data_IF_420622104147
#
_entry.id   IF_420622104147
#
_cell.length_a   1.000
_cell.length_b   1.000
_cell.length_c   1.000
_cell.angle_alpha   90.00
_cell.angle_beta   90.00
_cell.angle_gamma   90.00
#
_symmetry.space_group_name_H-M   'P 1'
#
loop_
_entity.id
_entity.type
_entity.pdbx_description
1 polymer ?
#
# COMPACT_ATOMS: atom_id res chain seq x y z
N UNK A 1 -19.04 3.54 6.12
CA UNK A 1 -18.92 2.12 5.57
C UNK A 1 -18.36 1.85 4.01
N UNK A 2 -17.55 1.23 4.02
CA UNK A 2 -17.36 0.81 2.85
C UNK A 2 -18.26 0.98 1.22
N UNK A 3 -19.06 0.83 1.75
CA UNK A 3 -20.65 0.87 0.54
C UNK A 3 -20.91 2.54 0.45
N UNK A 4 -20.91 3.32 1.23
CA UNK A 4 -20.52 4.70 1.26
C UNK A 4 -19.49 5.32 0.59
N UNK A 5 -18.35 5.11 0.53
CA UNK A 5 -17.32 5.66 -0.05
C UNK A 5 -17.11 5.63 -1.52
N UNK A 6 -17.60 3.77 -1.92
CA UNK A 6 -17.99 3.52 -3.29
C UNK A 6 -19.08 4.47 -3.81
N UNK A 7 -19.88 4.62 -3.31
CA UNK A 7 -20.93 5.34 -3.61
C UNK A 7 -21.09 6.71 -3.92
N UNK A 8 -20.58 7.26 -2.76
CA UNK A 8 -20.63 9.02 -2.99
C UNK A 8 -19.02 9.44 -3.25
N UNK A 9 -17.94 8.60 -3.17
CA UNK A 9 -16.26 9.20 -3.08
C UNK A 9 -16.29 10.37 -2.68
N UNK A 10 -16.84 10.96 -1.67
CA UNK A 10 -16.05 12.08 -0.61
C UNK A 10 -15.10 11.66 -0.10
N UNK A 11 -14.37 12.79 -0.22
CA UNK A 11 -12.72 13.06 0.69
C UNK A 11 -13.19 12.84 2.21
N UNK A 12 -14.33 13.43 2.84
CA UNK A 12 -14.26 13.36 3.69
C UNK A 12 -14.77 12.19 4.49
N UNK A 13 -15.56 11.15 3.65
CA UNK A 13 -15.91 9.99 4.34
C UNK A 13 -14.74 8.73 4.45
N UNK A 14 -13.32 9.03 3.54
CA UNK A 14 -12.01 8.52 4.15
C UNK A 14 -11.17 8.62 5.14
N UNK A 15 -11.28 7.22 6.05
CA UNK A 15 -10.16 7.56 7.38
C UNK A 15 -9.55 6.37 7.23
N UNK A 16 -8.24 7.00 7.27
CA UNK A 16 -6.93 6.25 7.99
C UNK A 16 -7.61 4.74 9.09
N UNK A 17 -8.21 4.79 9.55
CA UNK A 17 -8.60 3.86 10.73
C UNK A 17 -9.42 2.09 9.97
N UNK A 18 -10.16 2.77 8.80
CA UNK A 18 -11.09 2.10 8.08
C UNK A 18 -10.03 1.28 7.02
N UNK A 19 -8.85 2.10 6.44
CA UNK A 19 -8.23 1.42 5.85
C UNK A 19 -7.04 0.29 6.34
N UNK A 20 -6.59 0.92 7.52
CA UNK A 20 -5.84 0.19 8.34
C UNK A 20 -6.14 -1.05 8.97
N UNK A 21 -7.41 -0.73 9.06
CA UNK A 21 -8.24 -1.95 9.35
C UNK A 21 -8.47 -3.63 8.43
N UNK A 22 -9.15 -2.69 7.61
CA UNK A 22 -9.36 -3.71 6.14
C UNK A 22 -8.26 -3.97 5.67
N UNK A 23 -7.37 -3.56 5.26
CA UNK A 23 -6.05 -4.06 4.98
C UNK A 23 -5.35 -4.38 5.64
N UNK A 24 -5.20 -4.42 6.77
CA UNK A 24 -4.95 -5.56 8.22
C UNK A 24 -5.11 -7.10 8.37
N UNK A 25 -6.55 -7.11 7.72
CA UNK A 25 -7.62 -8.33 7.32
C UNK A 25 -7.52 -8.96 5.93
N UNK A 26 -7.37 -8.15 4.71
CA UNK A 26 -6.89 -8.67 3.34
C UNK A 26 -5.40 -8.99 3.49
N UNK A 27 -5.95 -10.28 2.85
CA UNK A 27 -4.91 -11.55 2.97
C UNK A 27 -4.16 -10.81 1.14
N UNK A 28 -3.03 -10.90 1.10
CA UNK A 28 -1.95 -10.36 -0.31
C UNK A 28 -2.43 -11.89 -1.26
N UNK A 29 -2.30 -11.58 -2.19
CA UNK A 29 -2.28 -12.60 -3.25
C UNK A 29 -3.26 -13.20 -3.67
N UNK A 30 -4.55 -13.03 -2.81
CA UNK A 30 -5.70 -13.98 -2.81
C UNK A 30 -5.62 -15.07 -1.85
N UNK A 31 -4.43 -15.15 -1.37
CA UNK A 31 -4.70 -16.33 0.15
C UNK A 31 -3.33 -16.95 -0.35
N UNK A 32 -2.61 -16.88 -1.71
CA UNK A 32 -1.75 -17.89 -2.50
C UNK A 32 -0.29 -18.06 -1.66
N UNK A 33 -0.17 -17.64 -0.12
CA UNK A 33 0.85 -17.41 0.21
C UNK A 33 0.81 -18.25 1.36
N UNK A 34 2.33 -18.67 1.80
CA UNK A 34 2.21 -19.86 2.71
C UNK A 34 1.69 -19.79 4.43
N UNK A 35 1.58 -18.49 4.54
CA UNK A 35 1.13 -18.43 6.18
C UNK A 35 0.12 -16.67 5.34
N UNK A 36 -0.86 -16.20 6.49
CA UNK A 36 -1.17 -15.17 6.49
C UNK A 36 -0.34 -13.78 6.51
N UNK A 37 -0.71 -12.96 5.42
CA UNK A 37 -0.05 -11.69 4.83
C UNK A 37 -0.57 -11.02 4.60
N UNK A 38 -0.60 -9.82 5.59
CA UNK A 38 -1.92 -8.82 5.01
C UNK A 38 -1.04 -8.02 3.88
N UNK A 39 -2.22 -6.95 3.22
CA UNK A 39 -1.82 -6.33 2.30
C UNK A 39 -1.61 -4.61 3.42
N UNK A 40 -1.74 -4.48 4.07
CA UNK A 40 -1.13 -3.78 5.23
C UNK A 40 0.29 -4.25 5.67
N UNK A 41 0.70 -5.23 5.81
CA UNK A 41 2.08 -5.79 6.20
C UNK A 41 3.21 -5.39 4.98
N UNK A 42 2.62 -5.33 3.87
CA UNK A 42 3.04 -5.36 2.66
C UNK A 42 3.29 -3.70 2.24
N UNK A 43 2.59 -3.06 2.53
CA UNK A 43 2.31 -1.84 2.53
C UNK A 43 3.13 -1.12 3.60
N UNK A 44 3.67 -1.72 5.04
CA UNK A 44 4.22 -1.32 5.57
C UNK A 44 5.85 -1.61 5.64
N UNK A 45 6.09 -3.19 4.72
CA UNK A 45 7.37 -2.83 4.22
C UNK A 45 7.70 -2.11 3.10
N UNK A 46 6.70 -1.65 2.25
CA UNK A 46 7.29 -0.65 1.20
C UNK A 46 7.46 0.70 1.30
N UNK A 47 6.73 1.21 2.42
CA UNK A 47 7.20 2.08 3.32
C UNK A 47 8.64 2.09 3.91
N UNK A 48 9.14 1.34 4.28
CA UNK A 48 10.38 0.90 5.35
C UNK A 48 11.28 1.00 3.83
N UNK A 49 11.07 0.54 3.13
CA UNK A 49 12.10 0.24 2.12
C UNK A 49 12.58 1.50 1.35
N UNK A 50 11.15 2.60 1.40
CA UNK A 50 11.60 3.70 0.77
C UNK A 50 12.51 4.95 2.07
N UNK A 51 11.91 4.66 3.02
CA UNK A 51 12.82 5.14 4.14
C UNK A 51 14.43 4.72 4.08
N UNK A 52 14.01 3.80 4.01
CA UNK A 52 16.14 2.78 3.96
C UNK A 52 16.61 3.66 3.03
N UNK A 53 15.73 3.44 1.53
CA UNK A 53 16.55 4.39 0.52
C UNK A 53 16.62 6.03 0.31
N UNK A 54 16.27 7.04 1.87
CA UNK A 54 16.68 8.09 2.32
C UNK A 54 15.28 9.23 1.50
N UNK A 55 14.00 8.28 0.90
CA UNK A 55 13.38 9.08 0.21
C UNK A 55 12.51 10.34 1.40
N UNK A 56 11.72 10.90 0.75
CA UNK A 56 10.63 11.75 1.59
C UNK A 56 9.37 11.11 2.21
N UNK A 57 9.24 11.84 2.89
CA UNK A 57 8.22 11.45 4.04
C UNK A 57 6.92 11.20 3.29
N UNK A 58 6.53 12.02 2.44
CA UNK A 58 5.26 12.21 1.08
C UNK A 58 6.32 11.01 0.14
N UNK A 59 6.85 10.44 -0.22
CA UNK A 59 6.97 9.21 -0.97
C UNK A 59 6.78 8.16 -0.18
N UNK A 60 7.24 7.88 0.99
CA UNK A 60 7.25 7.00 2.46
C UNK A 60 5.78 7.21 2.32
N UNK A 61 4.60 7.96 2.34
CA UNK A 61 3.40 8.34 2.60
C UNK A 61 3.06 7.51 1.27
N UNK A 62 3.31 7.73 0.01
CA UNK A 62 2.84 7.12 -0.94
C UNK A 62 3.19 5.76 -1.33
N UNK A 63 3.87 5.16 -0.56
CA UNK A 63 4.66 4.02 -0.76
C UNK A 63 3.80 2.76 0.25
N UNK A 64 3.22 3.70 1.88
CA UNK A 64 2.00 3.23 2.80
C UNK A 64 0.92 2.98 2.07
N UNK A 65 0.61 4.06 1.43
CA UNK A 65 -1.08 4.20 0.87
C UNK A 65 -1.38 3.79 -1.04
N UNK A 66 -0.10 3.32 -1.65
CA UNK A 66 -0.29 2.91 -2.97
C UNK A 66 -1.49 1.47 -2.85
N UNK A 67 -2.07 0.88 -1.99
CA UNK A 67 -2.94 -0.17 -2.27
C UNK A 67 -4.25 0.04 -0.99
N UNK A 68 -4.35 1.27 -0.84
CA UNK A 68 -5.22 1.77 0.26
C UNK A 68 -6.39 1.58 -0.64
N UNK A 69 -6.83 1.69 -1.74
CA UNK A 69 -8.34 1.39 -2.84
C UNK A 69 -8.95 -0.18 -2.26
N UNK A 70 -7.77 -1.05 -2.15
CA UNK A 70 -8.22 -2.63 -1.75
C UNK A 70 -8.81 -2.38 -0.33
N UNK A 71 -8.75 -1.88 0.22
CA UNK A 71 -9.60 -1.20 1.38
C UNK A 71 -10.81 -1.70 1.46
N UNK A 72 -11.68 -1.17 0.13
CA UNK A 72 -12.87 -1.04 -0.64
C UNK A 72 -13.50 -1.56 -1.49
N UNK A 73 -12.53 -2.13 -2.28
CA UNK A 73 -12.61 -2.76 -3.45
C UNK A 73 -11.96 -4.73 -3.39
N UNK A 74 -11.07 -4.65 -2.42
CA UNK A 74 -10.25 -6.31 -2.25
C UNK A 74 -9.08 -5.80 -3.00
N UNK A 75 -7.98 -7.33 -2.63
CA UNK A 75 -7.21 -7.14 -3.17
C UNK A 75 -7.58 -8.05 -4.36
N UNK A 76 -7.26 -7.88 -5.99
CA UNK A 76 -7.16 -8.84 -7.31
C UNK A 76 -5.44 -8.70 -7.59
N UNK A 77 -5.33 -10.44 -7.80
CA UNK A 77 -3.78 -10.53 -8.31
C UNK A 77 -3.73 -9.71 -9.85
N UNK A 78 -2.56 -9.38 -10.03
CA UNK A 78 -2.42 -8.35 -11.50
C UNK A 78 -3.00 -9.39 -12.87
N UNK A 79 -2.31 -10.48 -12.88
CA UNK A 79 -3.03 -11.47 -13.70
C UNK A 79 -4.01 -11.07 -14.39
N UNK A 80 -5.63 -11.13 -13.56
CA UNK A 80 -6.52 -11.32 -13.54
C UNK A 80 -7.23 -9.52 -13.53
N UNK A 81 -6.53 -8.72 -12.53
CA UNK A 81 -6.87 -7.24 -13.04
C UNK A 81 -6.53 -7.01 -13.75
N UNK A 82 -5.84 -6.97 -14.89
CA UNK A 82 -5.38 -6.76 -16.21
C UNK A 82 -6.59 -6.79 -16.94
N UNK A 83 -7.50 -7.80 -17.26
CA UNK A 83 -8.35 -7.81 -17.95
C UNK A 83 -9.71 -7.04 -17.51
N UNK A 84 -9.47 -6.73 -16.21
CA UNK A 84 -10.96 -5.91 -15.90
C UNK A 84 -10.76 -4.48 -15.33
N UNK A 85 -11.50 -3.73 -16.60
CA UNK A 85 -11.16 -2.58 -17.30
C UNK A 85 -11.91 -1.96 -16.16
N UNK A 86 -13.30 -2.32 -15.91
CA UNK A 86 -14.24 -1.32 -15.29
C UNK A 86 -13.75 -1.39 -13.69
N UNK A 87 -12.91 -2.43 -13.14
CA UNK A 87 -12.15 -2.32 -11.94
C UNK A 87 -11.38 -1.67 -12.07
N UNK A 88 -10.61 -1.38 -13.30
CA UNK A 88 -9.18 -0.08 -12.75
C UNK A 88 -9.96 1.07 -12.94
N UNK A 89 -10.91 1.26 -13.42
CA UNK A 89 -11.49 2.39 -13.18
C UNK A 89 -12.13 2.71 -11.94
N UNK A 90 -13.06 1.91 -11.43
CA UNK A 90 -13.07 2.54 -9.65
C UNK A 90 -12.34 2.44 -8.87
N UNK A 91 -11.19 1.72 -8.94
CA UNK A 91 -9.87 1.63 -8.35
C UNK A 91 -8.65 3.11 -8.73
N UNK A 92 -8.86 3.31 -9.66
CA UNK A 92 -8.71 4.74 -10.15
C UNK A 92 -9.08 5.95 -9.12
N UNK A 93 -10.53 6.04 -9.20
CA UNK A 93 -11.41 7.02 -9.07
C UNK A 93 -11.30 6.83 -7.43
N UNK A 94 -11.08 5.85 -6.61
CA UNK A 94 -10.95 5.95 -5.13
C UNK A 94 -9.32 6.20 -5.00
N UNK A 95 -8.52 5.43 -6.07
CA UNK A 95 -7.51 6.33 -5.36
C UNK A 95 -6.90 7.63 -5.73
N UNK A 96 -8.08 8.53 -6.36
CA UNK A 96 -7.18 9.51 -6.75
C UNK A 96 -8.46 10.48 -5.00
N UNK A 97 -9.22 10.09 -4.79
CA UNK A 97 -10.27 10.27 -3.69
C UNK A 97 -8.95 10.25 -2.38
N UNK A 98 -8.36 9.07 -2.50
CA UNK A 98 -7.57 8.91 -1.37
C UNK A 98 -6.37 9.89 -1.17
N UNK A 99 -5.70 10.14 -2.08
CA UNK A 99 -4.32 10.62 -2.31
C UNK A 99 -4.95 12.11 -1.98
N UNK A 100 -6.23 12.80 -2.71
CA UNK A 100 -6.17 13.83 -2.02
C UNK A 100 -6.58 14.25 -0.80
N UNK A 101 -7.08 13.01 -0.06
CA UNK A 101 -7.23 13.11 1.52
C UNK A 101 -6.50 13.52 2.30
N UNK A 102 -4.96 12.47 1.66
CA UNK A 102 -3.35 12.47 2.34
C UNK A 102 -2.56 13.17 1.97
N UNK A 103 -2.78 14.45 1.12
CA UNK A 103 -2.19 15.47 0.22
C UNK A 103 -1.21 14.82 -0.62
N UNK A 104 -1.45 13.81 -1.37
CA UNK A 104 -1.05 12.98 -2.31
C UNK A 104 -1.39 13.12 -4.07
N UNK A 105 -2.35 14.06 -3.80
CA UNK A 105 -2.83 14.21 -5.71
C UNK A 105 -2.49 14.74 -6.73
N UNK A 106 -0.93 15.31 -6.34
CA UNK A 106 -0.04 16.49 -7.18
C UNK A 106 1.24 15.27 -7.12
N UNK A 107 1.32 14.37 -6.83
CA UNK A 107 2.41 13.64 -7.10
C UNK A 107 2.80 13.40 -8.47
N UNK A 108 4.47 13.66 -8.28
CA UNK A 108 4.82 14.29 -10.07
C UNK A 108 5.12 12.43 -11.01
N UNK A 109 5.37 12.12 -11.64
CA UNK A 109 4.77 11.07 -12.94
C UNK A 109 6.80 10.31 -12.56
N UNK A 110 7.44 11.31 -12.01
CA UNK A 110 8.89 10.92 -11.51
C UNK A 110 8.24 9.74 -10.09
N UNK A 111 7.77 10.73 -9.35
CA UNK A 111 7.88 10.12 -7.83
C UNK A 111 6.34 8.86 -8.17
N UNK A 112 5.56 9.08 -8.96
CA UNK A 112 4.61 7.60 -9.34
C UNK A 112 5.66 6.68 -9.65
N UNK A 113 6.52 6.90 -10.59
CA UNK A 113 7.25 6.03 -10.94
C UNK A 113 8.03 5.10 -9.78
N UNK A 114 8.49 5.81 -9.11
CA UNK A 114 8.87 5.61 -7.59
C UNK A 114 8.53 4.80 -6.60
N UNK A 115 7.59 4.90 -6.10
CA UNK A 115 6.61 3.95 -5.74
C UNK A 115 6.63 2.64 -6.22
N UNK A 116 6.26 2.63 -7.48
CA UNK A 116 5.69 1.41 -8.51
C UNK A 116 7.25 0.29 -8.13
N UNK A 117 8.14 1.24 -8.39
CA UNK A 117 9.50 0.39 -8.18
C UNK A 117 9.45 -0.05 -7.26
N UNK A 118 9.14 0.44 -6.11
CA UNK A 118 9.37 -0.31 -4.77
C UNK A 118 8.06 -1.37 -4.44
N UNK A 119 7.04 -1.02 -4.91
CA UNK A 119 5.96 -1.88 -5.30
C UNK A 119 6.25 -3.61 -6.06
N UNK A 120 7.25 -3.28 -7.14
CA UNK A 120 7.33 -4.33 -8.07
C UNK A 120 8.82 -5.25 -7.43
N UNK A 121 9.58 -4.62 -6.54
CA UNK A 121 10.50 -5.01 -5.59
C UNK A 121 10.78 -5.56 -4.88
N UNK A 122 9.45 -4.96 -3.96
CA UNK A 122 8.92 -5.66 -2.98
C UNK A 122 7.73 -7.14 -3.23
N UNK A 123 6.89 -7.28 -4.30
CA UNK A 123 6.00 -8.54 -4.56
C UNK A 123 7.28 -9.23 -5.32
N UNK A 124 8.95 -8.52 -6.15
CA UNK A 124 9.62 -10.17 -6.45
C UNK A 124 9.72 -10.59 -5.14
N UNK A 125 10.38 -9.99 -3.83
CA UNK A 125 10.76 -10.49 -2.28
C UNK A 125 9.27 -11.51 -1.82
N UNK A 126 8.05 -11.08 -2.08
CA UNK A 126 7.11 -11.65 -1.71
C UNK A 126 6.52 -13.11 -2.41
N UNK A 127 7.06 -12.60 -3.83
CA UNK A 127 6.99 -14.13 -4.54
C UNK A 127 7.49 -15.34 -3.92
N UNK A 128 9.22 -14.72 -4.26
CA UNK A 128 10.32 -15.69 -3.54
C UNK A 128 9.85 -16.07 -2.10
N UNK A 129 9.62 -15.55 -1.22
CA UNK A 129 10.21 -15.82 -0.16
C UNK A 129 8.10 -16.54 0.87
N UNK A 130 7.40 -16.00 0.04
CA UNK A 130 6.13 -16.22 0.64
C UNK A 130 5.08 -17.31 0.05
N UNK A 131 5.78 -17.10 -1.71
CA UNK A 131 5.02 -18.09 -2.44
C UNK A 131 5.97 -19.29 -2.84
N UNK A 132 5.50 -20.68 -2.40
CA UNK A 132 6.06 -22.02 -2.74
C UNK A 132 5.69 -22.50 -4.41
N UNK A 133 6.92 -22.65 -5.07
CA UNK A 133 7.71 -22.99 -6.32
C UNK A 133 7.64 -22.03 -7.18
N UNK A 134 7.58 -20.84 -7.29
CA UNK A 134 7.76 -20.34 -8.43
C UNK A 134 9.38 -19.82 -8.08
N UNK A 135 10.07 -19.85 -9.22
CA UNK A 135 11.31 -19.46 -9.27
C UNK A 135 11.58 -18.03 -10.25
N UNK A 136 11.50 -17.29 -9.00
CA UNK A 136 11.97 -15.61 -9.17
C UNK A 136 13.06 -14.77 -9.37
N UNK A 137 13.49 -14.31 -10.40
CA UNK A 137 14.39 -13.48 -11.01
C UNK A 137 14.78 -12.79 -10.00
N UNK A 138 16.23 -12.36 -9.17
CA UNK A 138 16.82 -11.22 -8.89
C UNK A 138 15.55 -10.37 -7.87
N UNK A 139 16.10 -10.54 -6.26
CA UNK A 139 15.41 -9.72 -5.42
C UNK A 139 16.18 -9.08 -4.37
N UNK A 140 17.52 -8.91 -4.70
CA UNK A 140 18.41 -7.99 -4.18
C UNK A 140 18.77 -6.70 -4.53
N UNK A 141 16.97 -6.11 -5.03
CA UNK A 141 17.46 -4.13 -4.74
C UNK A 141 16.68 -3.78 -3.89
N UNK A 142 16.80 -4.58 -2.56
CA UNK A 142 16.11 -3.69 -1.84
C UNK A 142 17.15 -3.25 -0.40
N UNK A 143 16.80 -2.21 -0.24
CA UNK A 143 17.77 -1.30 0.61
C UNK A 143 17.31 -1.78 2.09
N UNK A 144 16.52 -1.99 2.55
CA UNK A 144 15.65 -2.91 3.66
C UNK A 144 15.83 -4.18 3.87
N UNK A 145 15.22 -4.73 5.05
CA UNK A 145 14.92 -6.77 5.44
C UNK A 145 13.65 -6.28 5.79
N UNK A 146 12.47 -6.70 4.53
CA UNK A 146 11.24 -6.79 5.00
C UNK A 146 11.07 -8.01 6.06
N UNK A 147 9.90 -7.49 6.84
CA UNK A 147 9.41 -8.18 7.87
C UNK A 147 8.38 -9.26 6.99
N UNK A 148 9.04 -10.78 6.87
CA UNK A 148 8.37 -11.52 6.09
C UNK A 148 7.30 -12.86 7.32
N UNK A 149 8.00 -12.61 8.36
CA UNK A 149 6.79 -13.44 9.38
C UNK A 149 5.89 -12.92 9.37
N UNK A 150 4.43 -14.11 9.77
CA UNK A 150 3.24 -14.08 10.41
C UNK A 150 2.90 -13.33 11.53
N UNK A 151 2.01 -11.89 11.27
CA UNK A 151 2.14 -11.09 12.44
C UNK A 151 0.60 -11.11 12.86
N UNK A 152 0.65 -11.03 13.76
CA UNK A 152 -0.87 -10.44 14.23
C UNK A 152 -1.32 -9.19 13.51
N UNK A 153 -2.91 -9.15 13.29
CA UNK A 153 -3.05 -8.47 12.27
C UNK A 153 -3.58 -7.12 13.03
N UNK A 154 -3.86 -7.45 14.21
CA UNK A 154 -3.92 -5.94 15.25
C UNK A 154 -2.57 -4.94 15.21
N UNK A 155 -1.72 -5.86 15.51
CA UNK A 155 -0.04 -5.24 15.58
C UNK A 155 -0.25 -4.70 14.58
N UNK A 156 -0.69 -4.95 13.07
CA UNK A 156 -0.52 -4.52 11.97
C UNK A 156 -1.27 -3.07 11.71
N UNK A 157 -2.14 -3.35 11.66
CA UNK A 157 -3.33 -2.09 12.12
C UNK A 157 -2.89 -0.98 12.51
N UNK A 158 -2.36 -1.28 14.08
CA UNK A 158 -1.69 -0.15 14.75
C UNK A 158 -0.10 0.34 14.29
N UNK A 159 0.47 -0.37 13.84
CA UNK A 159 1.40 -0.05 13.48
C UNK A 159 1.52 1.05 11.79
N UNK A 160 0.28 0.24 10.83
CA UNK A 160 -0.09 1.29 9.82
C UNK A 160 -0.57 2.21 9.84
N UNK A 161 -1.48 2.50 10.99
CA UNK A 161 -2.40 3.98 11.60
C UNK A 161 -1.12 4.88 12.04
N UNK A 162 -0.56 4.06 12.76
CA UNK A 162 0.65 5.01 13.60
C UNK A 162 1.64 5.83 12.57
N UNK A 163 2.09 4.83 11.57
CA UNK A 163 3.30 5.36 10.41
C UNK A 163 2.31 6.29 9.65
N UNK A 164 1.19 6.10 9.13
CA UNK A 164 0.64 6.81 8.57
C UNK A 164 0.64 8.57 9.42
N UNK A 165 -0.24 8.63 10.25
CA UNK A 165 -0.53 9.67 11.15
C UNK A 165 1.19 10.42 11.12
N UNK A 166 2.05 9.96 11.54
CA UNK A 166 2.92 10.39 11.82
C UNK A 166 4.02 11.19 10.39
N UNK A 167 3.72 10.45 9.26
CA UNK A 167 4.10 10.47 7.80
C UNK A 167 3.34 12.18 7.74
N UNK A 168 2.19 12.42 8.04
CA UNK A 168 1.48 13.45 8.05
C UNK A 168 1.09 14.52 8.98
N UNK A 169 2.22 14.61 9.99
CA UNK A 169 2.48 15.00 10.83
C UNK A 169 3.74 15.82 10.38
N UNK A 170 4.75 14.59 10.41
CA UNK A 170 5.77 15.30 9.57
C UNK A 170 6.30 16.12 8.08
N UNK A 171 5.40 15.76 7.60
CA UNK A 171 4.85 16.45 6.24
C UNK A 171 3.88 17.93 6.40
N UNK A 172 3.59 17.81 7.34
CA UNK A 172 2.23 19.29 7.62
C UNK A 172 3.50 20.48 8.35
N UNK A 173 4.94 19.72 9.26
CA UNK A 173 6.07 20.42 10.00
C UNK A 173 6.88 20.76 9.02
N UNK A 174 6.95 20.83 7.95
CA UNK A 174 8.21 21.37 6.80
C UNK A 174 7.03 22.55 5.61
N UNK A 175 7.74 23.43 6.70
CA UNK A 175 7.44 25.24 5.83
C UNK A 175 7.53 24.84 4.38
N UNK A 176 6.79 25.12 3.64
CA UNK A 176 6.39 25.07 1.82
C UNK A 176 7.67 25.52 1.35
N UNK A 177 8.58 24.72 0.60
CA UNK A 177 9.72 25.24 -0.07
C UNK A 177 8.72 25.93 -1.36
#
# INVERSE_FOLDING_TARGET
AASDVYKRQAVADISIQDIAHALSLTCRGGGHVSYFFSVAQHSINCMNEAKARGWSERLQLACLLHDASEAYISDIIRPVKAHLSNYLEIESSIMNVILERFGLADLSEEENAMWKQIDDDMMNFELKNLMKGEEYRNTDNLSSVPAEAERPWREVEDEFEAECKKLIEKMSDQPGK
#
